data_IF_727465007723
#
_entry.id   IF_727465007723
#
_cell.length_a   1.000
_cell.length_b   1.000
_cell.length_c   1.000
_cell.angle_alpha   90.00
_cell.angle_beta   90.00
_cell.angle_gamma   90.00
#
_symmetry.space_group_name_H-M   'P 1'
#
loop_
_entity.id
_entity.type
_entity.pdbx_description
1 polymer ?
#
# COMPACT_ATOMS: atom_id res chain seq x y z
N UNK A 1 2.09 23.80 11.59
CA UNK A 1 1.97 22.50 10.54
C UNK A 1 2.45 21.54 12.48
N UNK A 2 0.78 21.50 13.11
CA UNK A 2 1.40 19.99 13.92
C UNK A 2 1.61 18.82 13.30
N UNK A 3 2.82 18.90 13.27
CA UNK A 3 2.63 17.14 13.04
C UNK A 3 2.93 16.06 14.35
N UNK A 4 1.27 15.96 14.67
CA UNK A 4 1.46 15.03 15.93
C UNK A 4 1.75 13.85 16.43
N UNK A 5 2.73 14.12 16.79
CA UNK A 5 3.58 12.65 17.28
C UNK A 5 2.73 11.14 17.23
N UNK A 6 2.61 10.77 16.09
CA UNK A 6 2.17 9.44 15.91
C UNK A 6 3.83 8.57 16.33
N UNK A 7 3.84 7.62 17.16
CA UNK A 7 4.95 6.95 17.36
C UNK A 7 5.32 6.19 16.04
N UNK A 8 6.55 5.99 16.40
CA UNK A 8 7.03 5.02 14.77
C UNK A 8 6.01 3.85 14.17
N UNK A 9 5.43 2.87 15.76
CA UNK A 9 4.27 1.95 15.64
C UNK A 9 3.39 1.91 15.05
N UNK A 10 2.76 3.46 15.59
CA UNK A 10 1.15 3.92 14.65
C UNK A 10 1.65 4.12 13.29
N UNK A 11 2.37 4.72 13.32
CA UNK A 11 3.03 5.09 11.76
C UNK A 11 2.80 3.51 11.05
N UNK A 12 3.73 2.74 11.63
CA UNK A 12 4.30 1.28 11.05
C UNK A 12 2.81 0.29 10.82
N UNK A 13 1.98 0.35 12.01
CA UNK A 13 0.38 -0.06 12.02
C UNK A 13 -0.47 0.73 10.98
N UNK A 14 -0.52 2.05 10.21
CA UNK A 14 -0.99 2.32 9.44
C UNK A 14 -0.29 2.04 8.12
N UNK A 15 1.30 2.03 7.68
CA UNK A 15 1.16 0.96 7.01
C UNK A 15 0.69 0.00 6.17
N UNK A 16 1.20 -0.58 6.82
CA UNK A 16 0.75 -2.06 6.95
C UNK A 16 -1.14 -2.82 7.18
N UNK A 17 -1.47 -1.17 7.45
CA UNK A 17 -2.80 -1.51 7.29
C UNK A 17 -3.50 -1.01 5.91
N UNK A 18 -2.41 0.08 5.40
CA UNK A 18 -2.47 0.21 4.03
C UNK A 18 -2.35 -0.90 2.96
N UNK A 19 -1.06 -1.73 3.17
CA UNK A 19 -0.85 -2.75 2.75
C UNK A 19 -1.83 -3.86 2.26
N UNK A 20 -2.68 -4.14 2.80
CA UNK A 20 -3.41 -4.85 3.30
C UNK A 20 -4.79 -4.29 2.88
N UNK A 21 -4.94 -3.22 2.77
CA UNK A 21 -6.15 -2.67 1.50
C UNK A 21 -5.95 -2.57 0.19
N UNK A 22 -4.83 -2.19 -0.38
CA UNK A 22 -4.22 -2.72 -1.68
C UNK A 22 -3.85 -3.78 -2.21
N UNK A 23 -4.03 -5.03 -1.10
CA UNK A 23 -4.18 -6.17 -1.48
C UNK A 23 -4.92 -6.57 -1.84
N UNK A 24 -6.22 -5.97 -1.31
CA UNK A 24 -7.90 -6.50 -1.76
C UNK A 24 -8.41 -5.47 -2.72
N UNK A 25 -7.94 -3.91 -3.18
CA UNK A 25 -7.83 -3.73 -4.25
C UNK A 25 -7.70 -4.05 -5.54
N UNK A 26 -6.51 -5.02 -5.18
CA UNK A 26 -5.83 -5.59 -6.61
C UNK A 26 -6.96 -6.89 -7.03
N UNK A 27 -7.22 -7.62 -5.78
CA UNK A 27 -8.32 -9.14 -5.69
C UNK A 27 -9.10 -8.62 -6.30
N UNK A 28 -10.10 -7.48 -5.42
CA UNK A 28 -11.15 -7.20 -5.97
C UNK A 28 -11.07 -6.54 -7.98
N UNK A 29 -9.90 -5.98 -8.11
CA UNK A 29 -9.43 -5.52 -9.38
C UNK A 29 -9.33 -6.52 -10.63
N UNK A 30 -8.91 -7.52 -10.14
CA UNK A 30 -8.63 -9.31 -10.97
C UNK A 30 -9.95 -9.53 -10.97
N UNK A 31 -10.81 -10.05 -10.28
CA UNK A 31 -12.46 -10.45 -10.30
C UNK A 31 -13.51 -9.22 -11.08
N UNK A 32 -12.96 -8.33 -10.93
CA UNK A 32 -13.74 -7.50 -12.28
C UNK A 32 -13.04 -7.53 -13.70
N UNK A 33 -11.47 -7.56 -13.71
CA UNK A 33 -11.12 -7.99 -15.09
C UNK A 33 -11.66 -8.97 -15.38
N UNK A 34 -11.92 -10.46 -14.67
CA UNK A 34 -12.05 -11.91 -14.83
C UNK A 34 -13.51 -12.24 -15.27
N UNK A 35 -14.52 -10.99 -14.97
CA UNK A 35 -15.87 -10.96 -14.97
C UNK A 35 -16.26 -10.16 -16.64
N UNK A 36 -14.97 -9.55 -16.97
CA UNK A 36 -15.26 -8.71 -18.18
C UNK A 36 -16.19 -7.24 -17.92
N UNK A 37 -16.29 -7.19 -16.39
CA UNK A 37 -16.83 -5.38 -16.04
C UNK A 37 -15.85 -4.59 -16.27
N UNK A 38 -14.95 -4.31 -16.55
CA UNK A 38 -13.62 -4.00 -16.82
C UNK A 38 -12.53 -4.01 -18.36
N UNK A 39 -12.34 -2.92 -19.12
CA UNK A 39 -11.23 -3.04 -20.06
C UNK A 39 -9.89 -3.20 -19.14
N UNK A 40 -9.58 -3.81 -20.80
CA UNK A 40 -8.07 -4.41 -20.80
C UNK A 40 -7.45 -2.86 -20.01
N UNK A 41 -7.55 -1.95 -20.59
CA UNK A 41 -6.79 -0.50 -20.80
C UNK A 41 -7.10 0.16 -19.36
N UNK A 42 -8.38 0.08 -18.75
CA UNK A 42 -8.74 0.45 -17.58
C UNK A 42 -8.11 -0.22 -16.35
N UNK A 43 -8.19 -1.76 -16.63
CA UNK A 43 -7.16 -2.87 -16.01
C UNK A 43 -6.02 -2.56 -15.53
N UNK A 44 -5.32 -2.42 -16.45
CA UNK A 44 -3.84 -1.52 -17.01
C UNK A 44 -3.68 0.03 -15.96
N UNK A 45 -4.43 0.52 -16.10
CA UNK A 45 -4.55 1.45 -15.32
C UNK A 45 -4.54 1.46 -14.29
N UNK A 46 -5.46 0.89 -13.58
CA UNK A 46 -5.78 0.99 -11.99
C UNK A 46 -4.80 -0.16 -11.31
N UNK A 47 -4.06 -1.39 -12.34
CA UNK A 47 -3.15 -1.84 -11.55
C UNK A 47 -2.85 -1.35 -11.38
N UNK A 48 -1.14 -0.51 -12.11
CA UNK A 48 0.20 0.10 -12.27
C UNK A 48 -0.51 1.19 -10.79
N UNK A 49 -1.10 2.01 -10.78
CA UNK A 49 -2.01 2.68 -9.84
C UNK A 49 -1.43 2.44 -8.31
N UNK A 50 -2.40 1.09 -8.17
CA UNK A 50 -2.10 0.16 -6.57
C UNK A 50 -0.64 -0.48 -6.81
N UNK A 51 0.08 -0.97 -7.30
CA UNK A 51 1.43 -1.62 -7.99
C UNK A 51 2.22 -0.66 -7.18
N UNK A 52 1.84 0.75 -7.91
CA UNK A 52 2.75 2.16 -7.70
C UNK A 52 2.43 2.10 -6.08
N UNK A 53 1.43 2.38 -5.85
CA UNK A 53 1.44 2.99 -4.11
C UNK A 53 1.77 1.53 -3.60
N UNK A 54 1.60 0.05 -3.64
CA UNK A 54 2.20 -0.75 -2.94
C UNK A 54 3.98 -0.57 -2.50
N UNK A 55 4.67 -0.22 -3.60
CA UNK A 55 6.02 -0.03 -3.38
C UNK A 55 6.41 0.87 -2.69
N UNK A 56 5.70 1.68 -2.48
CA UNK A 56 5.84 3.21 -1.67
C UNK A 56 5.55 3.20 -0.50
N UNK A 57 4.42 1.95 0.03
CA UNK A 57 4.55 1.91 0.88
C UNK A 57 4.68 0.70 1.41
N UNK A 58 5.70 -0.58 0.97
CA UNK A 58 7.05 -1.12 1.22
C UNK A 58 8.29 -0.38 1.86
N UNK A 59 8.32 0.54 0.77
CA UNK A 59 9.54 1.29 1.00
C UNK A 59 9.50 2.06 1.96
N UNK A 60 8.46 2.73 2.64
CA UNK A 60 8.27 3.24 3.77
C UNK A 60 8.47 2.36 4.97
N UNK A 61 7.72 0.99 4.77
CA UNK A 61 7.68 0.06 5.90
C UNK A 61 9.42 -0.43 6.36
N UNK A 62 9.84 -0.64 5.10
CA UNK A 62 11.59 -1.05 5.01
C UNK A 62 12.09 0.00 6.28
N UNK A 63 11.68 1.55 5.51
CA UNK A 63 12.86 2.74 6.13
C UNK A 63 12.12 2.55 7.80
N UNK A 64 11.20 2.63 8.10
CA UNK A 64 10.75 2.73 9.59
C UNK A 64 11.29 1.26 10.33
N UNK A 65 11.38 0.28 10.07
CA UNK A 65 12.06 -1.06 10.39
C UNK A 65 13.51 -0.87 10.01
N UNK A 66 14.15 -0.48 9.59
CA UNK A 66 15.72 0.42 9.36
C UNK A 66 15.95 0.45 10.96
N UNK A 67 15.23 2.38 10.60
CA UNK A 67 15.19 2.80 12.11
C UNK A 67 14.95 2.42 13.48
N UNK A 68 14.21 1.36 13.69
CA UNK A 68 13.58 0.52 14.74
C UNK A 68 14.74 0.02 15.02
N UNK A 69 15.76 -1.20 14.01
CA UNK A 69 16.76 -1.56 14.31
C UNK A 69 18.25 -0.91 14.86
N UNK A 70 17.97 0.22 14.37
CA UNK A 70 19.46 1.10 14.55
C UNK A 70 19.08 1.71 16.23
N UNK A 71 17.86 1.82 16.46
CA UNK A 71 17.23 2.50 18.15
C UNK A 71 16.89 1.32 19.73
N UNK A 72 17.03 0.29 18.81
CA UNK A 72 17.16 -0.89 19.74
C UNK A 72 18.60 -1.50 20.13
#
# INVERSE_FOLDING_TARGET
MNFSEESPAKALEKLLKRKKELEKELEVLLKRKEKGEISEEEFSKQKRNIEKEYIEIMDRIAQLKYLASLWG
#
